data_IF_938387198491
#
_entry.id   IF_938387198491
#
_cell.length_a   1.000
_cell.length_b   1.000
_cell.length_c   1.000
_cell.angle_alpha   90.00
_cell.angle_beta   90.00
_cell.angle_gamma   90.00
#
_symmetry.space_group_name_H-M   'P 1'
#
loop_
_entity.id
_entity.type
_entity.pdbx_description
1 polymer ?
#
# COMPACT_ATOMS: atom_id res chain seq x y z
N UNK A 1 -21.91 11.05 31.70
CA UNK A 1 -21.51 9.53 31.46
C UNK A 1 -21.92 9.44 29.84
N UNK A 2 -23.52 9.90 29.67
CA UNK A 2 -23.24 9.47 28.00
C UNK A 2 -22.17 10.65 26.86
N UNK A 3 -22.35 11.93 27.43
CA UNK A 3 -21.41 12.97 26.46
C UNK A 3 -20.27 12.29 26.67
N UNK A 4 -19.23 11.39 27.87
CA UNK A 4 -18.01 11.23 28.02
C UNK A 4 -17.94 9.62 27.28
N UNK A 5 -18.68 8.70 26.89
CA UNK A 5 -18.72 7.46 25.89
C UNK A 5 -19.22 8.40 24.25
N UNK A 6 -19.53 8.93 24.40
CA UNK A 6 -19.27 9.47 22.69
C UNK A 6 -18.09 10.46 22.05
N UNK A 7 -17.25 11.30 23.32
CA UNK A 7 -16.12 11.54 23.22
C UNK A 7 -15.05 10.64 23.08
N UNK A 8 -15.19 9.36 23.55
CA UNK A 8 -14.31 8.34 23.81
C UNK A 8 -14.23 7.73 22.46
N UNK A 9 -15.58 7.57 22.00
CA UNK A 9 -15.67 6.95 20.66
C UNK A 9 -15.25 7.60 19.28
N UNK A 10 -15.29 9.35 19.60
CA UNK A 10 -15.12 9.73 18.51
C UNK A 10 -13.31 9.47 18.32
N UNK A 11 -12.75 9.51 19.03
CA UNK A 11 -11.21 9.38 19.84
C UNK A 11 -10.94 8.26 18.58
N UNK A 12 -11.35 6.81 18.86
CA UNK A 12 -11.37 5.54 18.33
C UNK A 12 -11.21 5.80 17.02
N UNK A 13 -11.77 6.59 16.05
CA UNK A 13 -11.64 6.12 14.42
C UNK A 13 -10.65 7.12 13.68
N UNK A 14 -9.85 7.78 14.23
CA UNK A 14 -8.23 8.66 14.11
C UNK A 14 -7.16 7.57 13.05
N UNK A 15 -7.57 6.29 13.42
CA UNK A 15 -6.92 4.70 13.21
C UNK A 15 -6.80 4.55 11.70
N UNK A 16 -7.33 5.07 10.81
CA UNK A 16 -7.18 5.28 9.57
C UNK A 16 -5.60 5.75 8.82
N UNK A 17 -4.33 5.05 8.71
CA UNK A 17 -3.21 4.67 8.86
C UNK A 17 -3.27 4.71 7.53
N UNK A 18 -2.44 5.81 6.67
CA UNK A 18 -2.11 5.65 5.23
C UNK A 18 -1.35 4.01 4.61
N UNK A 19 -2.09 3.87 3.88
CA UNK A 19 -1.59 2.43 3.20
C UNK A 19 0.08 2.52 3.38
N UNK A 20 0.61 1.22 3.76
CA UNK A 20 2.06 1.13 4.23
C UNK A 20 3.04 0.80 2.65
N UNK A 21 1.98 1.05 1.62
CA UNK A 21 2.86 0.96 0.34
C UNK A 21 2.69 2.74 0.16
N UNK A 22 2.02 3.44 0.68
CA UNK A 22 2.21 5.47 0.04
C UNK A 22 3.36 5.54 1.15
N UNK A 23 3.82 5.21 2.43
CA UNK A 23 4.62 5.53 3.18
C UNK A 23 6.09 5.02 2.41
N UNK A 24 6.19 4.06 1.27
CA UNK A 24 7.39 3.36 1.38
C UNK A 24 7.89 4.14 0.36
N UNK A 25 9.50 3.96 -0.08
CA UNK A 25 10.14 4.89 -1.15
C UNK A 25 9.73 4.22 -2.76
N UNK A 26 10.04 4.82 -3.63
CA UNK A 26 10.01 4.46 -4.98
C UNK A 26 10.70 2.99 -5.42
N UNK A 27 11.92 2.98 -4.48
CA UNK A 27 12.98 2.31 -4.30
C UNK A 27 12.72 1.10 -4.16
N UNK A 28 12.25 0.80 -3.17
CA UNK A 28 11.59 -0.19 -2.08
C UNK A 28 10.37 -0.82 -2.30
N UNK A 29 9.58 -0.12 -3.12
CA UNK A 29 8.35 -0.63 -3.99
C UNK A 29 8.25 -1.35 -5.10
N UNK A 30 9.31 -0.68 -5.69
CA UNK A 30 10.23 -1.05 -7.03
C UNK A 30 10.83 -2.62 -6.91
N UNK A 31 11.57 -2.36 -5.79
CA UNK A 31 12.55 -3.93 -5.53
C UNK A 31 11.31 -4.98 -5.05
N UNK A 32 10.69 -5.08 -4.04
CA UNK A 32 9.47 -5.60 -3.70
C UNK A 32 8.31 -6.56 -4.38
N UNK A 33 8.18 -5.13 -5.63
CA UNK A 33 7.55 -5.62 -6.77
C UNK A 33 8.04 -6.68 -7.80
N UNK A 34 9.43 -6.16 -8.42
CA UNK A 34 10.27 -7.39 -8.79
C UNK A 34 10.56 -8.64 -7.86
N UNK A 35 10.83 -8.38 -7.00
CA UNK A 35 10.94 -9.59 -5.82
C UNK A 35 9.54 -10.49 -6.42
N UNK A 36 8.42 -9.92 -6.48
CA UNK A 36 7.17 -10.58 -6.00
C UNK A 36 7.01 -11.00 -7.85
N UNK A 37 7.36 -10.67 -8.95
CA UNK A 37 7.39 -11.25 -10.49
C UNK A 37 8.44 -12.11 -11.14
N UNK A 38 9.19 -12.34 -9.80
CA UNK A 38 10.73 -13.14 -10.06
C UNK A 38 9.78 -15.07 -9.15
N UNK A 39 9.48 -14.54 -7.89
CA UNK A 39 8.81 -15.13 -7.12
C UNK A 39 7.72 -15.85 -7.50
N UNK A 40 6.69 -15.31 -8.59
CA UNK A 40 5.17 -15.73 -8.67
C UNK A 40 4.45 -16.32 -7.54
N UNK A 41 4.56 -15.17 -6.31
CA UNK A 41 3.59 -16.30 -5.01
C UNK A 41 2.47 -17.07 -5.36
N UNK A 42 1.86 -18.25 -4.78
CA UNK A 42 0.75 -18.42 -5.19
C UNK A 42 -0.20 -18.42 -4.36
N UNK A 43 0.55 -18.26 -3.16
CA UNK A 43 -0.10 -17.92 -1.96
C UNK A 43 -1.18 -16.01 -1.84
N UNK A 44 -2.67 -16.71 -1.47
CA UNK A 44 -3.42 -15.70 -2.05
C UNK A 44 -3.25 -14.20 -1.67
N UNK A 45 -2.20 -14.28 -0.26
CA UNK A 45 -2.51 -12.77 0.93
C UNK A 45 -1.03 -12.70 -0.01
N UNK A 46 -0.31 -13.17 -0.43
CA UNK A 46 0.92 -12.96 -1.42
C UNK A 46 0.47 -12.21 -2.85
N UNK A 47 -0.49 -12.90 -3.37
CA UNK A 47 -0.46 -12.57 -5.01
C UNK A 47 -1.51 -11.32 -4.51
N UNK A 48 -2.17 -11.46 -3.84
CA UNK A 48 -3.24 -9.86 -3.15
C UNK A 48 -1.90 -8.52 -2.88
N UNK A 49 -0.63 -8.80 -2.05
CA UNK A 49 0.00 -7.92 -1.87
C UNK A 49 0.42 -7.57 -2.79
N UNK A 50 1.35 -8.25 -3.90
CA UNK A 50 1.84 -7.83 -5.28
C UNK A 50 1.00 -7.12 -6.35
N UNK A 51 -0.07 -7.30 -6.20
CA UNK A 51 -1.36 -6.23 -7.05
C UNK A 51 -1.36 -5.48 -6.39
N UNK A 52 -1.44 -4.93 -5.09
CA UNK A 52 -1.56 -4.06 -4.83
C UNK A 52 0.17 -2.75 -4.58
N UNK A 53 1.19 -3.60 -4.85
CA UNK A 53 2.34 -2.75 -5.36
C UNK A 53 2.37 -2.14 -6.67
N UNK A 54 1.63 -3.22 -7.98
CA UNK A 54 1.24 -3.22 -9.14
C UNK A 54 0.61 -1.74 -9.14
N UNK A 55 -0.64 -1.37 -8.72
CA UNK A 55 -1.45 -0.49 -8.35
C UNK A 55 -0.79 0.78 -7.84
N UNK A 56 -0.08 0.61 -6.74
CA UNK A 56 0.99 1.71 -6.19
C UNK A 56 1.86 2.41 -7.27
N UNK A 57 2.41 1.51 -7.86
CA UNK A 57 3.42 1.51 -8.90
C UNK A 57 2.67 2.27 -9.78
N UNK A 58 1.18 1.75 -10.44
CA UNK A 58 0.24 2.45 -11.00
C UNK A 58 0.29 4.32 -10.99
N UNK A 59 -0.63 4.05 -9.69
CA UNK A 59 -0.85 5.97 -9.54
C UNK A 59 0.47 6.39 -9.32
N UNK A 60 1.26 6.11 -8.76
CA UNK A 60 2.87 7.05 -8.82
C UNK A 60 3.25 7.70 -10.20
N UNK A 61 3.15 6.67 -11.28
CA UNK A 61 3.55 7.08 -12.66
C UNK A 61 2.45 7.90 -12.79
N UNK A 62 0.73 8.34 -12.70
CA UNK A 62 0.15 8.93 -13.02
C UNK A 62 0.30 10.23 -12.33
N UNK A 63 0.71 10.31 -10.74
CA UNK A 63 1.01 11.42 -10.25
C UNK A 63 2.78 12.48 -10.84
N UNK A 64 3.05 11.03 -10.87
CA UNK A 64 5.00 12.24 -10.71
C UNK A 64 5.66 11.99 -12.50
N UNK A 65 4.66 11.55 -12.99
CA UNK A 65 5.30 10.88 -14.13
C UNK A 65 6.74 10.47 -14.99
N UNK A 66 6.87 10.02 -13.58
CA UNK A 66 8.21 8.82 -13.39
C UNK A 66 7.87 7.52 -13.39
N UNK A 67 8.12 6.93 -13.94
CA UNK A 67 8.11 5.05 -13.81
C UNK A 67 9.39 4.58 -13.55
N UNK A 68 9.58 3.74 -11.61
CA UNK A 68 10.49 3.35 -11.26
C UNK A 68 10.17 1.64 -11.12
N UNK A 69 8.60 1.06 -11.57
CA UNK A 69 8.36 -0.49 -11.33
C UNK A 69 8.91 -1.12 -12.46
N UNK A 70 9.11 -2.31 -12.46
CA UNK A 70 9.10 -3.32 -13.60
C UNK A 70 8.20 -3.03 -14.27
N UNK A 71 7.90 -2.83 -15.50
CA UNK A 71 6.85 -3.89 -16.23
C UNK A 71 7.95 -5.10 -16.77
N UNK A 72 6.18 -6.11 -16.85
CA UNK A 72 6.56 -7.39 -17.24
C UNK A 72 7.57 -8.00 -18.27
#
# INVERSE_FOLDING_TARGET
>A
MRALITLLAALAVTGCSDSELRQMSDNELAGKYADCLDNRPTAPGKATACENMRRECERRREELGSFLCRTY
#
